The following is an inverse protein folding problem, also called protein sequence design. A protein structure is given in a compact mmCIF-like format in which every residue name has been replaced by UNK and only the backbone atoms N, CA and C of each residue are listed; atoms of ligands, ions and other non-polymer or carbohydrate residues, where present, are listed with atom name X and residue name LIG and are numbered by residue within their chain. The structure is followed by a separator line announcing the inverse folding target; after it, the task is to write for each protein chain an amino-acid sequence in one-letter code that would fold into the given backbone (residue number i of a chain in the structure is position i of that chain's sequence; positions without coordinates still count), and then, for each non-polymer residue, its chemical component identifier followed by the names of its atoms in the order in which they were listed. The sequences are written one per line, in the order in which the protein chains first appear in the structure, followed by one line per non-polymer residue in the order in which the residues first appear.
data_IF_119097789522
#
_entry.id   IF_119097789522
#
_cell.length_a   1.000
_cell.length_b   1.000
_cell.length_c   1.000
_cell.angle_alpha   90.00
_cell.angle_beta   90.00
_cell.angle_gamma   90.00
#
_symmetry.space_group_name_H-M   'P 1'
#
loop_
_entity.id
_entity.type
_entity.pdbx_description
1 polymer ?
#
# COMPACT_ATOMS: atom_id res chain seq x y z
N UNK A 1 21.10 1.26 9.64
CA UNK A 1 20.27 0.81 11.06
C UNK A 1 18.87 2.13 10.86
N UNK A 2 18.10 1.82 10.96
CA UNK A 2 16.73 2.87 10.81
C UNK A 2 16.26 3.01 12.22
N UNK A 3 15.58 4.13 12.77
CA UNK A 3 14.90 4.18 13.72
C UNK A 3 13.82 5.22 13.38
N UNK A 4 12.71 4.56 13.99
CA UNK A 4 11.48 5.45 14.03
C UNK A 4 11.82 6.96 14.70
N UNK A 5 11.54 8.14 14.11
CA UNK A 5 11.39 9.16 14.43
C UNK A 5 10.98 9.46 16.03
N UNK A 6 10.69 10.22 17.40
CA UNK A 6 9.50 10.66 18.06
C UNK A 6 9.13 11.79 17.73
N UNK A 7 9.45 13.02 17.12
CA UNK A 7 8.98 14.11 16.74
C UNK A 7 8.44 14.09 15.78
N UNK A 8 7.66 15.18 15.84
CA UNK A 8 6.60 15.69 14.23
C UNK A 8 7.41 15.73 13.21
N UNK A 9 7.23 15.11 11.98
CA UNK A 9 8.23 15.19 10.88
C UNK A 9 7.22 16.52 9.59
N UNK A 10 8.01 16.75 8.77
CA UNK A 10 7.36 17.66 7.68
C UNK A 10 7.37 16.72 6.81
N UNK A 11 6.58 17.23 5.69
CA UNK A 11 6.79 16.47 4.53
C UNK A 11 8.05 16.17 3.56
N UNK A 12 8.65 16.70 3.57
CA UNK A 12 10.08 16.58 2.99
C UNK A 12 10.63 15.42 4.24
N UNK A 13 10.47 15.69 5.85
CA UNK A 13 11.04 15.09 6.47
C UNK A 13 10.27 13.46 6.61
N UNK A 14 9.10 13.31 6.25
CA UNK A 14 8.99 11.95 6.28
C UNK A 14 9.44 11.37 4.68
N UNK A 15 9.49 12.03 3.76
CA UNK A 15 10.05 11.31 1.99
C UNK A 15 11.05 10.75 2.61
N UNK A 16 12.18 11.83 2.88
CA UNK A 16 13.59 11.31 2.96
C UNK A 16 13.86 9.59 4.24
N UNK A 17 12.65 10.03 5.23
CA UNK A 17 12.64 9.01 6.39
C UNK A 17 12.22 7.57 6.02
N UNK A 18 11.17 7.73 4.65
CA UNK A 18 10.96 7.02 3.94
C UNK A 18 11.56 5.75 3.14
N UNK A 19 12.67 7.01 2.18
CA UNK A 19 13.33 6.91 1.25
C UNK A 19 14.75 6.11 2.34
N UNK A 20 14.86 6.49 3.16
CA UNK A 20 15.87 5.80 4.22
C UNK A 20 15.38 4.08 4.74
N UNK A 21 14.43 4.43 5.58
CA UNK A 21 13.79 2.81 5.37
C UNK A 21 13.40 2.22 4.24
N UNK A 22 13.08 2.43 3.59
CA UNK A 22 13.03 2.04 1.66
C UNK A 22 14.23 1.01 1.59
N UNK A 23 15.42 1.90 1.27
CA UNK A 23 16.88 1.60 1.12
C UNK A 23 17.05 0.60 1.92
N UNK A 24 17.01 1.21 3.33
CA UNK A 24 17.32 -0.30 4.57
C UNK A 24 17.23 -1.64 4.19
N UNK A 25 15.73 -1.69 4.05
CA UNK A 25 14.87 -2.67 3.87
C UNK A 25 15.13 -3.72 2.78
N UNK A 26 14.96 -2.61 1.50
CA UNK A 26 15.28 -3.35 0.29
C UNK A 26 15.42 -5.09 0.44
N UNK A 27 16.82 -5.14 0.76
CA UNK A 27 17.67 -6.27 0.39
C UNK A 27 16.77 -7.44 1.65
N UNK A 28 16.11 -7.07 2.47
CA UNK A 28 15.24 -8.15 3.38
C UNK A 28 13.78 -8.45 3.05
N UNK A 29 13.58 -7.49 2.03
CA UNK A 29 12.40 -7.32 1.49
C UNK A 29 12.11 -8.23 0.39
N UNK A 30 13.19 -7.76 -1.25
CA UNK A 30 13.26 -7.85 -1.93
C UNK A 30 12.53 -9.45 -2.50
N UNK A 31 12.51 -10.57 -2.00
CA UNK A 31 12.16 -11.94 -2.41
C UNK A 31 10.41 -11.65 -2.21
N UNK A 32 10.01 -11.11 -0.81
CA UNK A 32 8.59 -11.19 -1.06
C UNK A 32 7.56 -10.55 -1.91
N UNK A 33 8.98 -9.09 -2.02
CA UNK A 33 7.87 -7.77 -3.46
C UNK A 33 8.18 -8.56 -4.90
N UNK A 34 9.47 -9.59 -4.63
CA UNK A 34 9.07 -10.00 -6.21
C UNK A 34 8.35 -10.98 -6.38
N UNK A 35 7.77 -11.68 -5.03
CA UNK A 35 6.24 -12.45 -5.14
C UNK A 35 5.42 -11.88 -5.25
N UNK A 36 5.25 -11.03 -4.58
CA UNK A 36 4.13 -9.63 -4.41
C UNK A 36 3.66 -9.37 -6.03
N UNK A 37 4.97 -8.96 -6.81
CA UNK A 37 4.94 -8.32 -8.35
C UNK A 37 4.88 -9.16 -9.21
N UNK A 38 4.83 -10.70 -9.03
CA UNK A 38 4.77 -11.69 -9.82
C UNK A 38 3.00 -12.14 -9.68
N UNK A 39 2.30 -12.16 -8.68
CA UNK A 39 0.98 -12.56 -8.06
C UNK A 39 -0.04 -11.40 -8.94
N UNK A 40 0.79 -9.82 -9.06
CA UNK A 40 0.07 -9.26 -9.91
C UNK A 40 -0.06 -8.74 -10.95
N UNK A 41 1.42 -9.73 -11.60
CA UNK A 41 0.84 -9.75 -13.27
C UNK A 41 0.55 -10.82 -13.76
N UNK A 42 -0.05 -11.66 -12.65
CA UNK A 42 -0.87 -13.13 -13.47
C UNK A 42 -1.73 -13.23 -14.17
N UNK A 43 -3.03 -11.79 -13.31
CA UNK A 43 -4.14 -11.25 -14.07
C UNK A 43 -3.91 -11.27 -15.63
N UNK A 44 -2.77 -10.48 -15.68
CA UNK A 44 -2.35 -9.59 -17.35
C UNK A 44 -1.81 -10.72 -18.32
N UNK A 45 -1.03 -11.64 -17.47
CA UNK A 45 -0.82 -13.20 -18.31
C UNK A 45 -1.53 -13.61 -19.05
N UNK A 46 -2.88 -13.72 -18.11
CA UNK A 46 -3.86 -14.46 -18.88
C UNK A 46 -5.47 -14.32 -19.44
N UNK A 47 -4.73 -12.39 -19.72
CA UNK A 47 -5.54 -11.93 -20.59
C UNK A 47 -6.81 -11.17 -19.89
N UNK A 48 -6.60 -11.27 -18.49
CA UNK A 48 -7.66 -11.25 -17.76
C UNK A 48 -7.74 -9.83 -17.44
N UNK A 49 -8.88 -8.82 -18.01
CA UNK A 49 -9.11 -7.72 -18.53
C UNK A 49 -10.53 -7.26 -17.88
N UNK A 50 -10.88 -8.12 -17.00
CA UNK A 50 -12.53 -8.27 -16.06
C UNK A 50 -13.10 -9.48 -16.23
N UNK A 51 -14.34 -9.35 -14.75
CA UNK A 51 -14.69 -10.44 -14.89
C UNK A 51 -16.07 -10.74 -16.10
N UNK A 52 -16.04 -10.21 -16.79
CA UNK A 52 -17.32 -9.86 -18.03
C UNK A 52 -16.75 -10.21 -19.41
N UNK A 53 -17.12 -11.30 -19.58
CA UNK A 53 -16.52 -11.61 -21.46
C UNK A 53 -17.12 -11.70 -22.64
N UNK A 54 -17.09 -11.03 -23.43
CA UNK A 54 -18.29 -11.53 -24.49
C UNK A 54 -18.08 -12.55 -25.33
N UNK A 55 -19.29 -12.91 -25.15
CA UNK A 55 -19.60 -14.51 -26.04
C UNK A 55 -19.45 -14.70 -27.46
N UNK A 56 -19.66 -16.03 -27.90
CA UNK A 56 -19.85 -16.00 -29.81
C UNK A 56 -21.13 -15.15 -29.90
N UNK A 57 -21.71 -14.80 -29.41
CA UNK A 57 -23.07 -14.02 -29.39
C UNK A 57 -23.29 -13.09 -29.63
N UNK A 58 -22.43 -12.51 -28.86
CA UNK A 58 -22.04 -10.81 -28.53
C UNK A 58 -22.74 -10.02 -27.49
N UNK A 59 -22.85 -11.74 -26.37
CA UNK A 59 -23.71 -11.40 -24.94
C UNK A 59 -22.79 -11.00 -23.94
N UNK A 60 -22.80 -10.13 -23.13
CA UNK A 60 -21.90 -10.02 -21.87
C UNK A 60 -22.04 -10.86 -21.17
N UNK A 61 -21.01 -12.01 -20.53
CA UNK A 61 -21.32 -12.83 -19.51
C UNK A 61 -20.30 -12.64 -18.39
N UNK A 62 -20.94 -13.60 -17.39
CA UNK A 62 -19.87 -13.18 -16.11
C UNK A 62 -19.34 -14.56 -16.01
N UNK A 63 -17.61 -14.39 -16.04
CA UNK A 63 -16.80 -15.75 -15.61
C UNK A 63 -16.37 -15.47 -14.39
N UNK A 64 -17.25 -17.34 -13.92
CA UNK A 64 -17.04 -17.50 -12.78
C UNK A 64 -15.44 -18.28 -12.23
N UNK A 65 -14.93 -18.39 -13.25
CA UNK A 65 -13.34 -18.91 -12.96
C UNK A 65 -12.83 -17.50 -12.75
N UNK A 66 -12.77 -16.40 -13.40
CA UNK A 66 -12.16 -14.91 -13.26
C UNK A 66 -12.76 -14.67 -11.73
N UNK A 67 -13.66 -14.43 -11.02
CA UNK A 67 -13.98 -14.63 -9.65
C UNK A 67 -12.72 -15.17 -9.09
N UNK A 68 -12.98 -16.68 -9.56
CA UNK A 68 -12.18 -17.52 -8.42
C UNK A 68 -10.99 -17.21 -8.61
N UNK A 69 -10.17 -17.21 -9.72
CA UNK A 69 -8.66 -16.64 -10.09
C UNK A 69 -8.66 -15.23 -8.66
N UNK A 70 -9.69 -14.29 -9.12
CA UNK A 70 -9.38 -12.98 -8.36
C UNK A 70 -9.35 -13.10 -7.02
N UNK A 71 -10.05 -14.03 -6.60
CA UNK A 71 -10.44 -14.34 -4.85
C UNK A 71 -9.02 -14.71 -4.49
N UNK A 72 -8.05 -15.93 -5.20
CA UNK A 72 -7.23 -16.89 -4.52
C UNK A 72 -6.01 -15.81 -5.11
N UNK A 73 -5.73 -14.93 -5.80
CA UNK A 73 -5.03 -13.93 -6.15
C UNK A 73 -4.84 -12.86 -5.05
N UNK A 74 -6.17 -12.15 -4.86
CA UNK A 74 -6.35 -11.24 -3.29
C UNK A 74 -5.91 -11.98 -1.97
N UNK A 75 -6.14 -12.78 -2.00
CA UNK A 75 -5.78 -13.76 -1.01
C UNK A 75 -4.13 -13.84 -0.73
N UNK A 76 -3.54 -14.14 -1.53
CA UNK A 76 -2.36 -14.60 -1.54
C UNK A 76 -1.55 -12.97 -2.04
N UNK A 77 -2.17 -12.07 -2.18
CA UNK A 77 -1.57 -10.96 -2.51
C UNK A 77 -1.58 -10.34 -0.77
N UNK A 78 -3.02 -10.39 -0.19
CA UNK A 78 -2.97 -9.91 0.86
C UNK A 78 -1.62 -10.85 2.16
N UNK A 79 -2.01 -12.10 1.90
CA UNK A 79 -0.70 -12.66 2.78
C UNK A 79 0.30 -12.46 2.83
N UNK A 80 0.91 -12.00 1.51
CA UNK A 80 2.21 -11.30 1.12
C UNK A 80 2.68 -10.34 1.75
N UNK A 81 1.36 -9.39 1.16
CA UNK A 81 1.53 -7.81 1.36
C UNK A 81 1.92 -7.26 3.15
N UNK A 82 1.10 -8.41 4.11
CA UNK A 82 1.51 -8.69 5.09
C UNK A 82 2.69 -8.99 6.18
N UNK A 83 3.22 -9.78 4.93
CA UNK A 83 4.58 -10.24 5.73
C UNK A 83 5.37 -9.37 5.20
N UNK A 84 5.54 -8.67 4.33
CA UNK A 84 6.46 -7.49 3.58
C UNK A 84 6.05 -6.15 4.73
N UNK A 85 5.10 -6.16 4.69
CA UNK A 85 4.65 -4.63 5.30
C UNK A 85 4.98 -4.90 6.96
N UNK A 86 4.57 -6.11 8.15
CA UNK A 86 5.58 -6.73 9.08
C UNK A 86 7.10 -6.63 9.07
N UNK A 87 7.79 -7.01 8.05
CA UNK A 87 9.59 -7.31 8.45
C UNK A 87 9.54 -5.51 7.79
N UNK A 88 9.11 -4.48 7.35
CA UNK A 88 9.15 -3.60 6.90
C UNK A 88 9.11 -2.91 8.99
N UNK A 89 7.75 -2.79 9.23
CA UNK A 89 7.78 -2.60 10.37
C UNK A 89 9.45 -3.63 11.62
N UNK A 90 9.34 -4.24 11.59
CA UNK A 90 10.34 -5.16 12.75
C UNK A 90 11.77 -4.27 12.08
N UNK A 91 12.33 -3.71 10.96
CA UNK A 91 13.07 -3.06 11.00
C UNK A 91 13.39 -1.65 11.21
N UNK A 92 11.91 -1.33 11.11
CA UNK A 92 11.97 0.23 11.34
C UNK A 92 12.01 0.50 13.22
N UNK A 93 11.85 -1.08 13.65
CA UNK A 93 11.53 -1.13 15.43
C UNK A 93 13.11 -1.99 15.97
N UNK A 94 14.16 -1.46 14.83
CA UNK A 94 15.64 -2.23 15.35
C UNK A 94 15.35 -3.16 15.74
N UNK A 95 14.20 -4.33 15.63
CA UNK A 95 14.19 -5.96 15.41
C UNK A 95 15.21 -6.65 14.49
N UNK A 96 15.70 -7.75 14.55
CA UNK A 96 16.24 -8.47 13.57
C UNK A 96 14.70 -9.17 13.02
N UNK A 97 14.84 -9.53 11.66
CA UNK A 97 13.65 -9.65 11.21
C UNK A 97 13.66 -11.71 11.17
N UNK A 98 12.63 -11.68 11.48
CA UNK A 98 12.57 -13.39 11.89
C UNK A 98 11.13 -13.71 10.87
N UNK A 99 11.46 -14.18 10.23
CA UNK A 99 10.58 -14.75 9.00
C UNK A 99 9.23 -15.73 9.46
N UNK A 100 9.67 -16.43 10.93
CA UNK A 100 8.89 -17.53 10.99
C UNK A 100 7.67 -16.59 11.79
N UNK A 101 8.50 -15.52 12.61
CA UNK A 101 7.09 -14.46 13.17
C UNK A 101 6.43 -13.63 12.12
N UNK A 102 6.82 -13.43 10.72
CA UNK A 102 6.39 -12.66 9.93
C UNK A 102 5.52 -13.32 9.40
N UNK A 103 5.31 -14.65 8.57
CA UNK A 103 4.84 -15.66 8.31
C UNK A 103 3.73 -16.06 9.31
N UNK A 104 3.77 -15.88 10.42
CA UNK A 104 2.92 -16.46 11.57
C UNK A 104 1.71 -15.28 11.98
N UNK A 105 2.49 -13.98 11.82
CA UNK A 105 1.92 -12.67 12.06
C UNK A 105 1.17 -12.53 10.66
N UNK A 106 1.22 -12.73 9.26
CA UNK A 106 0.23 -12.84 8.30
C UNK A 106 -0.53 -14.03 8.18
N UNK A 107 -0.36 -14.88 8.61
CA UNK A 107 -2.04 -16.00 9.04
C UNK A 107 -2.59 -15.62 10.05
N UNK A 108 -2.27 -15.17 11.22
CA UNK A 108 -3.33 -14.57 11.86
C UNK A 108 -3.69 -13.54 11.98
N UNK A 109 -3.59 -12.25 10.83
CA UNK A 109 -4.05 -11.02 10.45
C UNK A 109 -4.84 -11.61 8.78
N UNK A 110 -4.67 -12.73 8.27
CA UNK A 110 -5.01 -12.91 7.27
C UNK A 110 -6.28 -12.65 6.68
N UNK A 111 -7.21 -12.88 7.15
CA UNK A 111 -8.92 -12.83 7.41
C UNK A 111 -9.34 -11.53 7.48
N UNK A 112 -9.06 -10.73 8.84
CA UNK A 112 -9.11 -9.56 8.59
C UNK A 112 -8.56 -8.69 7.75
N UNK A 113 -7.44 -8.81 7.40
CA UNK A 113 -6.53 -7.98 6.03
C UNK A 113 -7.16 -8.13 4.86
N UNK A 114 -7.51 -9.41 4.10
CA UNK A 114 -9.05 -9.86 3.48
C UNK A 114 -9.74 -9.11 3.08
N UNK A 115 -10.66 -9.14 4.07
CA UNK A 115 -11.98 -8.42 4.76
C UNK A 115 -11.86 -6.91 3.90
N UNK A 116 -10.88 -6.33 5.16
CA UNK A 116 -10.65 -5.13 4.56
C UNK A 116 -10.17 -4.98 3.24
N UNK A 117 -9.13 -5.44 2.58
CA UNK A 117 -8.93 -5.18 1.04
C UNK A 117 -10.21 -5.13 0.21
N UNK A 118 -11.15 -6.03 0.47
CA UNK A 118 -12.42 -6.36 -0.09
C UNK A 118 -13.12 -4.63 0.12
N UNK A 119 -13.03 -4.06 1.35
CA UNK A 119 -14.21 -3.31 1.45
C UNK A 119 -13.65 -2.38 0.80
N UNK A 120 -12.06 -1.72 1.15
CA UNK A 120 -11.69 -0.74 0.82
C UNK A 120 -11.72 -0.33 -0.93
N UNK A 121 -11.36 -1.62 -1.59
CA UNK A 121 -11.69 -1.67 -2.92
C UNK A 121 -13.22 -1.90 -3.27
N UNK A 122 -14.20 -1.66 -2.26
CA UNK A 122 -15.90 -1.82 -2.88
C UNK A 122 -15.48 -0.08 -2.36
N UNK A 123 -15.40 0.35 -1.47
CA UNK A 123 -15.39 2.12 -0.97
C UNK A 123 -14.57 2.92 -2.27
N UNK A 124 -13.39 2.63 -2.78
CA UNK A 124 -13.08 3.33 -3.82
C UNK A 124 -13.87 3.40 -4.64
N UNK A 125 -14.11 2.60 -5.21
CA UNK A 125 -14.83 2.28 -6.66
C UNK A 125 -16.05 2.84 -6.32
N UNK A 126 -17.09 2.57 -5.51
CA UNK A 126 -18.03 3.26 -5.49
C UNK A 126 -17.69 4.79 -4.98
N UNK A 127 -17.27 5.05 -4.52
CA UNK A 127 -16.75 6.35 -4.63
C UNK A 127 -16.13 7.38 -6.09
N UNK A 128 -15.70 6.47 -6.99
CA UNK A 128 -15.15 6.58 -7.93
C UNK A 128 -16.39 7.02 -8.93
N UNK A 129 -17.58 6.39 -8.65
CA UNK A 129 -18.41 5.98 -9.60
C UNK A 129 -19.43 7.10 -9.34
N UNK A 130 -19.51 7.87 -7.94
CA UNK A 130 -19.94 9.02 -7.46
C UNK A 130 -19.31 10.41 -8.00
N UNK A 131 -17.64 10.39 -7.48
CA UNK A 131 -16.72 11.40 -8.29
C UNK A 131 -15.60 11.01 -7.94
N UNK A 132 -14.67 11.32 -8.78
CA UNK A 132 -13.02 11.31 -8.37
C UNK A 132 -12.68 11.76 -7.04
N UNK A 133 -13.08 12.98 -6.67
CA UNK A 133 -12.62 13.79 -5.31
C UNK A 133 -13.21 12.57 -3.83
N UNK A 134 -14.49 12.81 -4.29
CA UNK A 134 -14.53 11.62 -2.96
C UNK A 134 -14.23 10.71 -2.72
N UNK A 135 -13.71 9.63 -4.64
CA UNK A 135 -12.63 8.60 -4.48
C UNK A 135 -11.17 8.66 -3.95
N UNK A 136 -10.81 9.49 -3.77
CA UNK A 136 -9.32 10.06 -3.49
C UNK A 136 -10.10 10.40 -1.61
N UNK A 137 -11.09 11.07 -1.55
CA UNK A 137 -10.64 11.17 -0.26
C UNK A 137 -11.07 10.31 0.71
N UNK A 138 -11.47 9.31 0.43
CA UNK A 138 -11.97 8.17 0.98
C UNK A 138 -10.47 6.81 0.62
N UNK A 139 -9.95 6.69 -0.34
CA UNK A 139 -8.85 5.99 0.00
C UNK A 139 -7.80 6.74 0.70
N UNK A 140 -7.71 7.84 0.88
CA UNK A 140 -6.27 8.62 1.60
C UNK A 140 -6.86 7.98 3.48
N UNK A 141 -8.50 8.29 3.53
CA UNK A 141 -8.87 8.22 4.97
C UNK A 141 -8.60 7.09 5.36
N UNK A 142 -8.86 5.77 4.36
CA UNK A 142 -8.77 4.62 4.97
C UNK A 142 -7.42 3.62 5.09
N UNK A 143 -6.66 4.42 3.93
CA UNK A 143 -5.63 3.60 3.38
C UNK A 143 -4.82 3.21 4.62
N UNK A 144 -4.68 3.80 6.12
CA UNK A 144 -4.12 3.53 7.05
C UNK A 144 -4.47 2.21 7.71
N UNK A 145 -5.71 1.52 7.46
CA UNK A 145 -6.24 0.13 7.46
C UNK A 145 -5.10 -0.78 8.10
N UNK A 146 -3.88 -1.16 7.08
CA UNK A 146 -3.35 -1.87 6.83
C UNK A 146 -2.18 -1.72 8.32
N UNK A 147 -1.89 -0.76 8.72
CA UNK A 147 -0.75 -1.07 10.10
C UNK A 147 -1.58 -0.84 11.35
N UNK A 148 -3.04 -0.36 11.12
CA UNK A 148 -4.08 -1.07 12.38
C UNK A 148 -4.17 -2.60 12.35
N UNK A 149 -4.30 -3.37 11.71
CA UNK A 149 -4.52 -5.05 11.22
C UNK A 149 -3.38 -5.89 11.58
N UNK A 150 -2.20 -4.95 10.63
CA UNK A 150 -0.75 -6.17 10.88
C UNK A 150 -0.58 -5.59 12.15
N UNK A 151 0.17 -4.29 12.44
CA UNK A 151 0.43 -3.87 13.89
C UNK A 151 -0.28 -3.81 14.93
N UNK A 152 -1.05 -3.01 14.75
CA UNK A 152 -1.77 -2.98 16.17
C UNK A 152 -3.29 -4.22 16.61
N UNK A 153 -3.40 -4.62 15.54
CA UNK A 153 -4.24 -6.24 15.43
C UNK A 153 -5.88 -5.97 15.63
N UNK A 154 -6.00 -4.48 15.02
CA UNK A 154 -7.65 -4.06 15.13
C UNK A 154 -8.20 -5.13 14.28
N UNK A 155 -9.77 -5.30 14.62
CA UNK A 155 -10.82 -6.00 13.51
C UNK A 155 -10.90 -5.05 12.89
N UNK A 156 -11.45 -5.34 11.40
CA UNK A 156 -11.73 -4.74 10.39
C UNK A 156 -12.30 -3.18 10.55
N UNK A 157 -13.62 -3.35 11.34
CA UNK A 157 -14.36 -2.05 12.00
C UNK A 157 -13.68 -1.07 12.12
N UNK A 158 -12.98 -1.51 13.28
CA UNK A 158 -11.89 -0.56 14.55
C UNK A 158 -10.70 0.31 13.06
N UNK A 159 -10.27 -0.82 12.55
CA UNK A 159 -9.22 -0.83 12.02
C UNK A 159 -9.16 0.52 10.84
N UNK A 160 -10.42 0.57 9.91
CA UNK A 160 -10.88 1.72 9.17
C UNK A 160 -11.22 2.78 10.33
N UNK A 161 -12.14 2.96 10.83
CA UNK A 161 -12.42 3.91 12.06
C UNK A 161 -11.31 4.85 12.30
N UNK A 162 -10.34 3.94 12.90
CA UNK A 162 -8.77 4.41 13.46
C UNK A 162 -8.25 5.55 12.14
N UNK A 163 -8.37 4.56 11.31
CA UNK A 163 -8.14 4.89 10.03
C UNK A 163 -8.15 6.69 9.80
N UNK A 164 -9.29 6.59 9.83
CA UNK A 164 -10.02 7.79 9.32
C UNK A 164 -10.07 8.68 10.10
N UNK A 165 -9.68 8.52 11.60
CA UNK A 165 -9.66 9.33 12.73
C UNK A 165 -8.09 10.11 12.59
N UNK A 166 -7.42 8.71 12.25
CA UNK A 166 -5.63 9.25 12.54
C UNK A 166 -5.06 10.12 11.64
N UNK A 167 -5.65 9.87 10.21
CA UNK A 167 -5.33 10.99 9.16
C UNK A 167 -6.24 12.24 8.94
N UNK A 168 -7.92 12.44 9.57
CA UNK A 168 -8.17 13.76 9.97
C UNK A 168 -7.85 15.04 10.58
N UNK A 169 -7.41 15.78 9.58
CA UNK A 169 -6.98 17.22 9.84
C UNK A 169 -5.89 17.11 9.19
N UNK A 170 -4.94 15.78 8.77
CA UNK A 170 -3.73 15.90 8.20
C UNK A 170 -3.81 14.82 6.77
N UNK A 171 -5.14 15.09 6.07
CA UNK A 171 -5.21 14.28 5.02
C UNK A 171 -4.49 14.92 3.81
N UNK A 172 -4.35 16.23 3.74
CA UNK A 172 -3.64 16.74 2.27
C UNK A 172 -1.53 15.98 2.88
N UNK A 173 -1.54 16.06 3.58
CA UNK A 173 -0.27 15.96 3.98
C UNK A 173 0.02 14.04 3.51
N UNK A 174 -1.03 12.97 3.85
CA UNK A 174 -1.15 11.76 3.82
C UNK A 174 -0.79 11.38 2.52
N UNK A 175 -2.10 12.46 1.78
CA UNK A 175 -2.28 12.60 0.12
C UNK A 175 -0.76 12.56 -0.53
N UNK A 176 -0.21 13.75 -0.31
CA UNK A 176 1.50 14.05 -0.64
C UNK A 176 2.37 12.95 -0.37
N UNK A 177 2.46 12.51 0.34
CA UNK A 177 3.49 11.48 0.81
C UNK A 177 3.06 10.04 0.13
N UNK A 178 1.67 9.56 0.07
CA UNK A 178 1.47 8.59 -0.59
C UNK A 178 1.80 8.58 -2.29
N UNK A 179 1.03 9.69 -2.66
CA UNK A 179 1.05 9.80 -3.97
C UNK A 179 2.45 9.70 -4.31
N UNK A 180 3.50 10.06 -3.96
CA UNK A 180 4.74 10.52 -4.23
C UNK A 180 5.50 8.90 -4.71
N UNK A 181 5.62 7.94 -4.14
CA UNK A 181 5.77 6.85 -4.36
C UNK A 181 4.95 5.73 -5.53
N UNK A 182 3.79 6.28 -5.33
CA UNK A 182 2.90 5.76 -6.34
C UNK A 182 3.08 6.35 -7.93
N UNK A 183 3.43 8.01 -7.70
CA UNK A 183 3.63 8.46 -8.87
C UNK A 183 5.33 8.32 -9.62
N UNK A 184 5.74 8.16 -8.57
CA UNK A 184 7.12 7.76 -9.11
C UNK A 184 6.86 6.31 -9.70
N UNK A 185 6.47 5.28 -9.34
CA UNK A 185 6.06 4.16 -9.80
C UNK A 185 5.54 4.04 -11.13
N UNK A 186 4.33 4.52 -11.37
CA UNK A 186 3.08 4.90 -12.45
C UNK A 186 4.12 5.66 -13.64
N UNK A 187 5.25 6.35 -13.30
CA UNK A 187 5.84 7.27 -14.46
C UNK A 187 7.13 6.35 -14.89
N UNK A 188 7.42 5.75 -13.94
CA UNK A 188 8.51 4.33 -14.21
C UNK A 188 8.06 3.55 -15.59
N UNK A 189 6.73 2.80 -15.06
CA UNK A 189 5.96 2.37 -16.07
C UNK A 189 5.90 2.62 -17.30
N UNK A 190 5.31 3.83 -17.48
CA UNK A 190 4.65 4.57 -18.97
C UNK A 190 5.88 4.93 -19.31
N UNK A 191 6.88 5.28 -19.06
CA UNK A 191 7.98 5.49 -20.08
C UNK A 191 8.56 4.26 -20.65
N UNK A 192 8.22 2.92 -20.25
CA UNK A 192 8.82 1.82 -21.10
C UNK A 192 7.65 1.50 -21.72
N UNK A 193 6.15 1.86 -21.90
CA UNK A 193 5.24 1.79 -22.78
C UNK A 193 5.34 2.49 -24.47
N UNK A 194 5.81 3.76 -24.29
CA UNK A 194 6.60 4.60 -25.08
C UNK A 194 7.49 3.75 -26.03
N UNK A 195 8.17 2.93 -25.12
CA UNK A 195 10.23 2.68 -26.31
C UNK A 195 9.40 1.66 -27.38
N UNK A 196 10.79 1.37 -28.39
CA UNK A 196 10.64 0.39 -28.93
C UNK A 196 11.02 -0.91 -28.19
N UNK A 197 11.30 -1.04 -26.83
CA UNK A 197 11.13 -2.38 -25.94
C UNK A 197 10.03 -2.76 -25.41
N UNK A 198 9.25 -2.01 -25.60
CA UNK A 198 7.44 -2.16 -25.10
C UNK A 198 6.65 -3.78 -25.74
N UNK A 199 7.57 -4.60 -25.97
CA UNK A 199 6.87 -5.55 -26.53
C UNK A 199 6.58 -6.70 -25.28
N UNK A 200 7.09 -8.07 -25.73
CA UNK A 200 6.74 -9.17 -24.64
C UNK A 200 7.61 -8.85 -23.39
N UNK A 201 8.59 -7.89 -23.21
CA UNK A 201 9.62 -7.91 -22.32
C UNK A 201 9.11 -6.94 -21.05
N UNK A 202 7.67 -6.47 -21.74
CA UNK A 202 7.13 -5.22 -20.76
C UNK A 202 6.46 -5.64 -19.76
N UNK A 203 6.10 -7.29 -19.10
CA UNK A 203 5.33 -7.57 -18.38
C UNK A 203 6.50 -7.69 -17.13
N UNK A 204 7.35 -8.48 -18.05
CA UNK A 204 8.84 -8.34 -16.90
C UNK A 204 9.14 -7.15 -16.41
N UNK A 205 9.89 -6.04 -16.70
CA UNK A 205 9.90 -4.47 -16.46
C UNK A 205 8.60 -4.43 -15.50
N UNK A 206 7.47 -4.30 -16.10
CA UNK A 206 6.51 -4.00 -14.52
C UNK A 206 6.97 -4.76 -13.45
N UNK A 207 7.04 -6.31 -13.73
CA UNK A 207 7.61 -6.97 -12.43
C UNK A 207 8.64 -6.38 -11.85
N UNK A 208 9.50 -6.04 -12.49
CA UNK A 208 11.25 -5.12 -12.05
C UNK A 208 10.40 -3.98 -10.68
N UNK A 209 9.75 -3.34 -11.72
CA UNK A 209 9.47 -1.84 -11.40
C UNK A 209 8.62 -2.06 -10.43
N UNK A 210 7.73 -3.05 -9.86
CA UNK A 210 6.37 -3.40 -9.04
C UNK A 210 7.50 -3.76 -7.67
N UNK A 211 8.69 -4.32 -8.07
CA UNK A 211 9.53 -5.40 -7.09
C UNK A 211 10.03 -4.36 -6.23
N UNK A 212 11.07 -3.44 -6.88
CA UNK A 212 11.28 -2.32 -6.39
C UNK A 212 10.37 -1.13 -5.93
N UNK A 213 9.39 -0.79 -6.34
CA UNK A 213 9.00 0.62 -6.14
C UNK A 213 7.27 0.24 -4.66
N UNK A 214 6.98 -1.17 -4.14
CA UNK A 214 6.12 -1.40 -3.58
C UNK A 214 6.25 -0.96 -2.19
N UNK A 215 8.25 -1.74 -1.76
CA UNK A 215 8.89 -1.48 -0.62
C UNK A 215 8.69 0.11 -0.30
N UNK A 216 8.87 0.70 -1.34
CA UNK A 216 8.47 2.36 -1.06
C UNK A 216 7.12 3.08 -0.45
N UNK A 217 6.43 2.70 -1.31
CA UNK A 217 4.99 2.50 -0.78
C UNK A 217 4.79 1.98 0.43
N UNK A 218 5.57 0.81 1.09
CA UNK A 218 4.76 0.59 2.44
C UNK A 218 5.91 0.96 3.42
N UNK A 219 6.77 1.51 3.11
CA UNK A 219 7.78 3.23 3.86
C UNK A 219 7.70 3.34 3.98
N UNK A 220 6.83 4.69 3.32
CA UNK A 220 6.40 5.57 2.96
C UNK A 220 4.67 5.37 4.30
N UNK A 221 4.07 4.69 3.61
CA UNK A 221 2.91 4.21 4.90
C UNK A 221 3.43 4.44 6.17
N UNK A 222 3.95 3.44 6.57
CA UNK A 222 4.57 2.82 7.96
C UNK A 222 5.41 4.44 8.62
N UNK A 223 6.19 5.37 7.52
CA UNK A 223 6.49 6.62 8.38
C UNK A 223 5.25 7.97 8.73
N UNK A 224 4.21 7.98 7.72
CA UNK A 224 3.37 8.98 7.55
C UNK A 224 2.31 8.56 8.81
N UNK A 225 2.13 6.87 9.12
CA UNK A 225 1.34 6.19 10.41
C UNK A 225 2.17 6.83 11.79
N UNK A 226 3.64 6.06 11.85
CA UNK A 226 3.75 6.78 12.87
C UNK A 226 4.16 8.36 13.08
N UNK A 227 4.35 8.79 12.38
CA UNK A 227 4.59 10.35 12.09
C UNK A 227 2.79 11.04 12.81
N UNK A 228 1.80 10.53 12.55
CA UNK A 228 0.46 10.74 12.68
C UNK A 228 -0.21 10.91 14.57
N UNK A 229 0.49 9.21 14.62
CA UNK A 229 0.38 8.80 15.91
C UNK A 229 0.88 9.67 16.91
N UNK A 230 2.63 10.42 16.73
CA UNK A 230 3.01 11.70 17.41
C UNK A 230 2.25 12.40 17.27
N UNK A 231 1.74 12.73 16.24
CA UNK A 231 1.19 14.65 15.98
C UNK A 231 -0.08 14.16 17.05
N UNK A 232 -0.99 13.13 17.20
CA UNK A 232 -2.37 12.82 17.79
C UNK A 232 -1.82 12.23 19.31
N UNK A 233 -0.50 12.40 19.13
CA UNK A 233 -0.21 12.26 21.04
C UNK A 233 0.24 13.53 21.69
N UNK A 234 0.15 14.32 21.11
CA UNK A 234 0.88 15.98 21.20
C UNK A 234 -0.29 16.74 21.97
N UNK A 235 0.06 17.08 22.89
CA UNK A 235 -1.23 18.41 24.00
C UNK A 235 -1.34 19.20 22.84
N UNK A 236 -2.52 19.21 22.71
CA UNK A 236 -3.03 20.57 21.94
C UNK A 236 -2.36 22.14 20.81
N UNK A 237 -1.86 22.55 22.18
CA UNK A 237 -0.56 24.15 22.07
C UNK A 237 0.22 23.71 20.77
N UNK A 238 0.94 22.21 20.93
CA UNK A 238 1.91 21.36 20.15
C UNK A 238 1.68 21.04 18.88
N UNK A 239 0.13 20.41 18.51
CA UNK A 239 -0.19 19.85 17.57
C UNK A 239 0.27 20.21 16.17
N UNK A 240 0.44 21.73 16.35
CA UNK A 240 0.00 22.83 14.80
C UNK A 240 1.91 22.02 14.57
N UNK A 241 1.67 21.75 12.90
CA UNK A 241 3.15 21.15 12.28
C UNK A 241 4.06 22.63 12.73
N UNK A 242 5.69 22.39 13.03
CA UNK A 242 6.22 23.62 12.44
C UNK A 242 6.32 24.74 11.79
N UNK A 243 5.33 25.83 11.28
CA UNK A 243 5.35 26.59 10.32
C UNK A 243 6.57 27.18 9.84
N UNK A 244 6.70 27.08 8.72
CA UNK A 244 8.25 27.37 7.93
C UNK A 244 8.17 28.68 8.64
N UNK A 245 9.42 29.25 9.12
CA UNK A 245 9.07 30.53 9.37
C UNK A 245 10.76 30.89 7.77
N UNK A 246 9.96 31.26 7.18
CA UNK A 246 10.23 31.45 5.62
C UNK A 246 11.36 32.59 6.31
N UNK A 247 12.35 32.90 5.47
CA UNK A 247 13.56 33.91 5.38
C UNK A 247 12.42 35.18 5.23
#
# INVERSE_FOLDING_TARGET
MYKLETDPLTTAGILKNSWSLYTTSLKYILVWSFIVSIVHIIPTLFGFVGFFYQDFSGHLEFSWWALLLFIVLLTVEAFFVAILFYNIYTIATEQKVNYKLSISTALTCLIPLYVAMVLYFVFVNVGMFLFILPAVFISISLVMFLPFIVIDRLNVYKAFEASARLVWGNWWQTFIVLVIPYAISYFLRSLFKITPWGGEWLLFIEAIILTISMPYFYSALLIQYNNLKIIKSLPEPMAQPPRTQGP
#
